data_IF_889764792865
#
_entry.id   IF_889764792865
#
_cell.length_a   1.000
_cell.length_b   1.000
_cell.length_c   1.000
_cell.angle_alpha   90.00
_cell.angle_beta   90.00
_cell.angle_gamma   90.00
#
_symmetry.space_group_name_H-M   'P 1'
#
loop_
_entity.id
_entity.type
_entity.pdbx_description
1 polymer ?
#
# COMPACT_ATOMS: atom_id res chain seq x y z
N UNK A 1 6.41 2.13 -2.20
CA UNK A 1 5.75 2.75 -3.00
C UNK A 1 4.42 2.33 -1.57
N UNK A 2 3.72 3.16 -2.17
CA UNK A 2 2.34 3.04 -0.88
C UNK A 2 1.62 1.88 -1.46
N UNK A 3 1.35 1.61 -2.85
CA UNK A 3 0.73 0.19 -3.27
C UNK A 3 1.45 -1.11 -2.73
N UNK A 4 2.59 -0.79 -2.75
CA UNK A 4 3.79 -2.32 -1.98
C UNK A 4 3.62 -2.05 -0.19
N UNK A 5 3.57 -1.16 0.36
CA UNK A 5 2.98 -1.31 1.87
C UNK A 5 1.38 -1.77 1.99
N UNK A 6 0.57 -1.33 1.35
CA UNK A 6 -0.74 -1.56 1.32
C UNK A 6 -0.55 -3.28 0.97
N UNK A 7 -0.28 -3.59 -0.39
CA UNK A 7 0.22 -5.35 -0.24
C UNK A 7 0.24 -5.70 1.36
N UNK A 8 1.84 -5.26 1.33
CA UNK A 8 2.46 -5.73 2.51
C UNK A 8 1.41 -5.72 3.90
N UNK A 9 0.59 -4.70 3.95
CA UNK A 9 -0.29 -4.91 5.31
C UNK A 9 -1.25 -5.77 5.01
N UNK A 10 -1.57 -5.86 4.35
CA UNK A 10 -2.78 -6.66 3.84
C UNK A 10 -2.59 -8.05 4.01
N UNK A 11 -1.56 -8.45 3.36
CA UNK A 11 -0.61 -9.94 3.26
C UNK A 11 -0.55 -10.51 4.76
N UNK A 12 0.12 -9.55 5.27
CA UNK A 12 0.75 -9.52 6.99
C UNK A 12 -0.44 -10.19 7.62
N UNK A 13 -1.67 -8.79 7.45
CA UNK A 13 -2.52 -8.67 8.36
C UNK A 13 -3.64 -10.72 8.04
N UNK A 14 -3.45 -10.44 7.32
CA UNK A 14 -4.50 -11.58 6.44
C UNK A 14 -4.01 -12.85 7.04
N UNK A 15 -2.85 -13.30 6.54
CA UNK A 15 -1.66 -14.50 6.72
C UNK A 15 -1.99 -14.57 8.79
N UNK A 16 -1.62 -13.26 9.26
CA UNK A 16 -1.41 -13.21 10.98
C UNK A 16 -2.97 -13.42 11.59
N UNK A 17 -4.19 -13.42 11.22
CA UNK A 17 -5.30 -14.01 11.19
C UNK A 17 -5.43 -15.37 11.33
N UNK A 18 -5.05 -15.95 10.18
CA UNK A 18 -5.22 -17.17 9.91
C UNK A 18 -4.39 -18.29 10.03
N UNK A 19 -3.15 -17.81 10.31
CA UNK A 19 -2.42 -18.78 11.09
C UNK A 19 -2.88 -18.99 12.93
N UNK A 20 -3.52 -17.42 13.31
CA UNK A 20 -3.86 -17.30 14.83
C UNK A 20 -5.20 -18.52 14.72
N UNK A 21 -6.15 -18.31 14.15
CA UNK A 21 -7.25 -18.82 13.71
C UNK A 21 -6.79 -21.00 13.33
N UNK A 22 -5.39 -21.25 13.60
CA UNK A 22 -5.65 -22.67 13.24
C UNK A 22 -5.37 -23.33 11.83
N UNK A 23 -5.41 -22.47 10.46
CA UNK A 23 -5.86 -22.78 8.82
C UNK A 23 -3.95 -23.04 8.99
N UNK A 24 -3.96 -24.28 8.57
CA UNK A 24 -2.33 -24.66 7.82
C UNK A 24 -1.75 -23.82 7.14
N UNK A 25 -0.77 -23.28 6.81
CA UNK A 25 -0.04 -22.36 6.19
C UNK A 25 0.03 -22.13 4.52
N UNK A 26 0.10 -23.27 4.08
CA UNK A 26 0.02 -23.97 2.63
C UNK A 26 -1.46 -23.46 2.23
N UNK A 27 -2.70 -23.72 2.94
CA UNK A 27 -4.15 -23.26 2.84
C UNK A 27 -4.16 -21.71 2.99
N UNK A 28 -3.68 -21.35 3.92
CA UNK A 28 -3.81 -19.68 4.61
C UNK A 28 -2.94 -18.80 3.56
N UNK A 29 -1.61 -19.10 2.52
CA UNK A 29 -1.58 -18.43 1.48
C UNK A 29 -1.83 -18.71 0.23
N UNK A 30 -2.58 -19.64 -0.14
CA UNK A 30 -3.47 -19.71 -0.99
C UNK A 30 -4.33 -18.89 -1.70
N UNK A 31 -5.41 -18.35 -0.21
CA UNK A 31 -6.22 -17.80 0.00
C UNK A 31 -5.40 -16.34 0.33
N UNK A 32 -4.80 -15.87 0.71
CA UNK A 32 -3.81 -14.41 0.73
C UNK A 32 -3.42 -14.45 -0.79
N UNK A 33 -2.70 -15.17 -1.41
CA UNK A 33 -2.30 -15.23 -2.63
C UNK A 33 -3.71 -14.78 -3.43
N UNK A 34 -4.85 -15.58 -3.35
CA UNK A 34 -5.96 -14.55 -4.05
C UNK A 34 -6.85 -13.54 -3.35
N UNK A 35 -6.69 -12.86 -2.53
CA UNK A 35 -7.13 -11.82 -2.05
C UNK A 35 -6.52 -10.64 -2.08
N UNK A 36 -5.26 -10.70 -2.64
CA UNK A 36 -4.00 -9.86 -2.83
C UNK A 36 -4.37 -8.58 -3.68
N UNK A 37 -5.33 -9.19 -4.76
CA UNK A 37 -5.69 -7.58 -5.82
C UNK A 37 -4.50 -7.45 -6.51
N UNK A 38 -3.09 -7.58 -6.55
CA UNK A 38 -1.98 -7.66 -7.48
C UNK A 38 -1.71 -8.57 -7.86
N UNK A 39 -1.55 -8.92 -9.42
CA UNK A 39 -0.92 -10.20 -9.71
C UNK A 39 0.66 -10.38 -9.36
N UNK A 40 1.50 -9.10 -9.34
CA UNK A 40 2.62 -9.33 -9.09
C UNK A 40 2.73 -9.99 -7.88
N UNK A 41 2.08 -9.92 -6.25
CA UNK A 41 1.74 -9.95 -5.55
C UNK A 41 1.16 -11.30 -5.32
N UNK A 42 0.46 -11.51 -5.84
CA UNK A 42 -0.47 -13.35 -6.10
C UNK A 42 0.91 -14.11 -6.52
N UNK A 43 1.40 -14.14 -7.49
CA UNK A 43 2.47 -14.84 -8.08
C UNK A 43 3.82 -14.85 -7.14
N UNK A 44 4.04 -13.58 -6.02
CA UNK A 44 5.27 -13.88 -5.36
C UNK A 44 4.72 -14.80 -4.31
N UNK A 45 3.59 -14.72 -3.46
CA UNK A 45 2.96 -15.86 -2.33
C UNK A 45 2.86 -17.26 -3.12
N UNK A 46 2.08 -17.24 -4.29
CA UNK A 46 2.35 -19.19 -5.01
C UNK A 46 3.71 -19.53 -5.01
N UNK A 47 4.34 -18.45 -5.62
CA UNK A 47 6.32 -19.26 -5.32
C UNK A 47 6.32 -19.74 -4.30
N UNK A 48 6.16 -18.66 -3.14
CA UNK A 48 6.71 -19.02 -2.05
C UNK A 48 5.71 -20.04 -1.36
N UNK A 49 4.60 -20.10 -1.59
CA UNK A 49 3.52 -21.46 -0.73
C UNK A 49 4.22 -22.75 -1.80
N UNK A 50 4.91 -22.81 -2.94
CA UNK A 50 5.65 -23.90 -3.90
C UNK A 50 7.08 -24.33 -2.98
N UNK A 51 7.55 -23.41 -3.06
CA UNK A 51 8.68 -22.98 -1.58
C UNK A 51 8.48 -24.41 -0.81
N UNK A 52 7.50 -23.71 0.06
CA UNK A 52 7.36 -24.41 1.23
C UNK A 52 6.98 -25.77 1.48
N UNK A 53 6.06 -25.60 -0.05
CA UNK A 53 5.71 -27.46 -0.35
C UNK A 53 6.68 -28.49 -0.71
N UNK A 54 7.75 -27.81 -0.90
CA UNK A 54 9.11 -28.15 -0.89
C UNK A 54 10.31 -28.66 0.09
N UNK A 55 9.68 -27.97 1.10
CA UNK A 55 10.71 -28.29 3.01
C UNK A 55 11.40 -26.93 3.05
N UNK A 56 11.23 -26.00 1.91
CA UNK A 56 11.99 -24.83 2.46
C UNK A 56 11.27 -23.67 3.78
N UNK A 57 11.97 -22.93 3.89
CA UNK A 57 11.31 -21.90 4.97
C UNK A 57 10.35 -20.74 4.29
N UNK A 58 9.80 -20.10 4.89
CA UNK A 58 8.74 -18.88 4.18
C UNK A 58 9.67 -17.74 3.99
N UNK A 59 11.17 -17.35 4.58
CA UNK A 59 11.06 -16.37 4.54
C UNK A 59 12.78 -16.65 3.51
N UNK A 60 12.95 -17.72 3.13
CA UNK A 60 14.08 -18.10 1.66
C UNK A 60 13.74 -17.93 0.61
N UNK A 61 12.14 -18.04 0.20
CA UNK A 61 11.62 -17.71 -1.75
C UNK A 61 11.55 -16.37 -1.31
N UNK A 62 11.36 -15.09 0.04
CA UNK A 62 10.95 -14.03 -0.54
C UNK A 62 12.02 -13.15 -0.18
N UNK A 63 13.47 -13.54 0.09
CA UNK A 63 14.84 -12.70 0.71
C UNK A 63 15.20 -12.29 -1.25
N UNK A 64 15.13 -11.32 -1.60
CA UNK A 64 15.10 -10.29 -2.91
C UNK A 64 13.99 -9.95 -3.84
N UNK A 65 13.02 -10.22 -3.13
CA UNK A 65 11.63 -9.78 -3.15
C UNK A 65 11.59 -8.49 -3.87
N UNK A 66 11.06 -7.80 -4.82
CA UNK A 66 10.73 -6.55 -4.94
C UNK A 66 9.76 -5.91 -4.00
N UNK A 67 8.31 -7.39 -3.76
CA UNK A 67 7.42 -6.55 -2.79
C UNK A 67 7.40 -6.47 -1.67
N UNK A 68 8.19 -7.63 -0.80
CA UNK A 68 8.59 -7.78 0.39
C UNK A 68 9.90 -7.02 0.99
N UNK A 69 9.95 -5.91 1.14
CA UNK A 69 11.15 -5.43 2.01
C UNK A 69 12.13 -6.32 2.90
N UNK A 70 13.49 -5.86 3.04
CA UNK A 70 14.52 -7.12 3.99
C UNK A 70 14.01 -6.91 5.50
N UNK A 71 13.12 -5.92 5.82
CA UNK A 71 12.89 -5.57 7.25
C UNK A 71 11.77 -7.11 7.23
N UNK A 72 10.53 -7.17 6.58
CA UNK A 72 9.55 -7.86 6.65
C UNK A 72 10.22 -9.20 6.43
N UNK A 73 11.31 -9.50 5.53
CA UNK A 73 11.81 -10.81 5.11
C UNK A 73 12.46 -11.89 6.88
N UNK A 74 13.51 -10.22 7.31
CA UNK A 74 13.94 -10.75 8.30
C UNK A 74 12.77 -10.76 9.76
N UNK A 75 11.66 -10.17 10.10
CA UNK A 75 11.07 -10.83 10.53
C UNK A 75 10.09 -12.01 10.72
N UNK A 76 9.69 -12.04 9.25
CA UNK A 76 9.63 -13.61 8.96
C UNK A 76 10.06 -14.59 9.23
N UNK A 77 11.56 -14.59 9.10
CA UNK A 77 12.53 -15.34 9.25
C UNK A 77 12.54 -15.89 10.97
N UNK A 78 12.54 -14.93 11.64
CA UNK A 78 12.94 -15.10 13.24
C UNK A 78 11.29 -15.45 13.68
N UNK A 79 9.95 -15.00 13.05
CA UNK A 79 8.76 -15.64 13.34
C UNK A 79 8.73 -17.14 13.26
N UNK A 80 9.73 -17.52 11.85
CA UNK A 80 9.64 -19.39 12.12
C UNK A 80 10.65 -19.40 12.66
N UNK A 81 11.95 -19.84 13.19
CA UNK A 81 12.38 -20.05 14.29
C UNK A 81 12.56 -20.29 15.63
N UNK A 82 11.50 -19.11 16.30
CA UNK A 82 10.56 -18.86 17.20
C UNK A 82 9.22 -19.16 17.60
N UNK A 83 8.84 -19.71 16.00
CA UNK A 83 7.15 -20.20 16.47
C UNK A 83 6.20 -19.42 16.52
N UNK A 84 6.34 -17.76 16.49
CA UNK A 84 5.53 -16.86 16.68
C UNK A 84 5.35 -16.36 15.92
N UNK A 85 5.64 -16.99 14.93
CA UNK A 85 4.82 -16.31 13.08
C UNK A 85 3.57 -15.45 13.09
N UNK A 86 2.73 -15.87 13.77
CA UNK A 86 1.38 -15.16 13.99
C UNK A 86 1.66 -13.94 14.95
N UNK A 87 2.46 -13.65 15.57
CA UNK A 87 2.61 -12.87 16.40
C UNK A 87 3.65 -11.67 16.01
N UNK A 88 4.54 -12.33 14.92
CA UNK A 88 5.32 -11.23 14.46
C UNK A 88 4.45 -10.95 13.38
N UNK A 89 3.89 -11.36 12.36
CA UNK A 89 3.64 -11.10 11.14
C UNK A 89 2.10 -10.08 11.67
N UNK A 90 2.00 -9.74 12.60
CA UNK A 90 0.76 -9.02 13.51
C UNK A 90 1.64 -7.46 13.31
N UNK A 91 3.12 -7.92 13.99
CA UNK A 91 3.78 -6.62 14.02
C UNK A 91 3.94 -6.02 13.08
N UNK A 92 3.84 -6.84 11.90
CA UNK A 92 4.69 -6.17 10.24
C UNK A 92 3.49 -5.54 10.04
N UNK A 93 2.19 -6.28 10.34
CA UNK A 93 0.42 -5.59 9.82
C UNK A 93 0.39 -4.23 10.58
N UNK A 94 0.25 -4.24 11.93
CA UNK A 94 0.69 -3.01 12.39
C UNK A 94 1.31 -2.01 11.95
N UNK A 95 2.49 -2.07 11.73
CA UNK A 95 3.78 -1.35 11.32
C UNK A 95 3.42 -1.02 10.04
N UNK A 96 3.15 -1.66 9.19
CA UNK A 96 2.51 -1.33 7.51
C UNK A 96 1.61 -0.25 7.70
N UNK A 97 0.45 -0.64 8.35
CA UNK A 97 -0.66 0.19 8.70
C UNK A 97 -0.61 1.53 9.14
N UNK A 98 0.29 1.72 10.20
CA UNK A 98 0.41 2.97 10.64
C UNK A 98 1.41 3.65 9.17
N UNK A 99 2.23 3.15 8.36
CA UNK A 99 3.03 3.61 7.30
C UNK A 99 1.99 4.47 6.47
N UNK A 100 0.86 2.97 5.82
CA UNK A 100 -0.16 3.49 5.10
C UNK A 100 -1.02 4.57 5.68
N UNK A 101 -1.49 4.92 6.73
CA UNK A 101 -1.85 5.70 7.21
C UNK A 101 -1.36 7.07 7.20
N UNK A 102 0.03 7.34 7.46
CA UNK A 102 0.60 8.48 7.31
C UNK A 102 0.75 8.74 5.85
N UNK A 103 0.76 8.11 4.76
CA UNK A 103 1.26 8.12 3.57
C UNK A 103 -0.17 8.77 3.03
N UNK A 104 -1.55 8.66 3.34
CA UNK A 104 -2.50 8.59 3.28
C UNK A 104 -2.81 10.34 3.61
N UNK A 105 -2.38 10.51 5.32
CA UNK A 105 -2.44 11.93 5.81
C UNK A 105 -1.48 12.84 4.82
N UNK A 106 -0.48 12.31 4.60
CA UNK A 106 0.42 12.83 3.55
C UNK A 106 -0.15 13.86 2.03
N UNK A 107 -0.50 12.48 1.70
CA UNK A 107 -1.26 12.86 0.30
C UNK A 107 -2.87 13.79 0.75
N UNK A 108 -3.60 13.37 1.48
CA UNK A 108 -4.72 14.64 1.79
C UNK A 108 -3.98 15.82 2.64
N UNK A 109 -3.39 16.06 2.83
CA UNK A 109 -2.82 17.27 3.26
C UNK A 109 -1.71 17.98 1.97
N UNK A 110 -1.40 17.13 1.24
CA UNK A 110 -0.85 18.10 -0.18
C UNK A 110 -2.50 18.32 -0.94
N UNK A 111 -3.45 17.65 -0.83
CA UNK A 111 -4.52 18.10 -1.84
C UNK A 111 -5.32 19.45 -1.51
N UNK A 112 -5.43 19.59 0.20
CA UNK A 112 -6.02 20.98 0.36
C UNK A 112 -5.54 22.04 -0.44
N UNK A 113 -4.14 22.61 -0.47
CA UNK A 113 -3.41 22.89 -1.44
C UNK A 113 -3.45 23.34 -2.59
N UNK A 114 -3.52 21.84 -3.28
CA UNK A 114 -3.39 21.86 -4.75
C UNK A 114 -5.27 22.11 -4.91
N UNK A 115 -6.11 21.79 -4.27
CA UNK A 115 -7.56 22.58 -3.94
C UNK A 115 -8.15 23.42 -4.14
N UNK A 116 -7.31 24.43 -3.16
CA UNK A 116 -7.20 26.06 -3.29
C UNK A 116 -6.81 26.67 -4.38
N UNK A 117 -5.73 25.80 -4.94
CA UNK A 117 -5.20 26.41 -6.06
C UNK A 117 -5.85 26.36 -7.40
N UNK A 118 -6.29 25.22 -8.05
CA UNK A 118 -7.05 25.00 -8.65
C UNK A 118 -8.48 25.68 -8.24
N UNK A 119 -8.96 25.82 -7.66
CA UNK A 119 -10.14 26.92 -7.29
C UNK A 119 -10.22 27.99 -7.28
N UNK A 120 -9.15 28.98 -6.82
CA UNK A 120 -8.68 30.12 -7.03
C UNK A 120 -8.08 30.44 -8.39
N UNK A 121 -7.34 29.20 -9.10
CA UNK A 121 -7.36 29.54 -10.73
C UNK A 121 -8.12 29.82 -11.17
N UNK A 122 -9.01 28.60 -11.26
CA UNK A 122 -10.27 28.80 -11.89
C UNK A 122 -11.37 30.00 -11.75
N UNK A 123 -11.54 30.20 -10.70
CA UNK A 123 -12.16 31.93 -10.19
C UNK A 123 -11.75 32.68 -10.64
N UNK A 124 -10.15 33.17 -10.31
CA UNK A 124 -9.56 33.93 -10.77
C UNK A 124 -9.22 33.94 -12.45
N UNK A 125 -8.97 32.93 -13.06
CA UNK A 125 -9.63 33.25 -14.59
C UNK A 125 -10.91 33.56 -14.87
N UNK A 126 -11.94 32.98 -14.30
CA UNK A 126 -13.43 33.51 -14.70
C UNK A 126 -13.56 34.96 -14.64
N UNK A 127 -13.15 35.42 -13.65
CA UNK A 127 -13.05 37.16 -13.43
C UNK A 127 -12.38 37.46 -14.51
N UNK A 128 -11.21 37.36 -14.75
CA UNK A 128 -10.62 38.27 -15.66
C UNK A 128 -11.17 37.98 -16.89
N UNK A 129 -11.69 36.90 -17.39
CA UNK A 129 -12.54 36.79 -18.44
C UNK A 129 -13.87 37.31 -18.50
N UNK A 130 -14.23 37.79 -17.26
CA UNK A 130 -15.55 38.71 -17.04
C UNK A 130 -15.06 40.27 -17.38
N UNK A 131 -14.11 40.40 -17.05
CA UNK A 131 -13.90 41.87 -16.58
C UNK A 131 -12.73 42.40 -18.07
N UNK A 132 -12.05 41.18 -18.90
CA UNK A 132 -11.59 41.86 -19.84
C UNK A 132 -12.55 42.55 -21.23
N UNK A 133 -13.84 42.08 -21.46
CA UNK A 133 -14.78 42.91 -22.02
C UNK A 133 -15.11 44.01 -21.76
N UNK A 134 -15.30 44.51 -20.69
CA UNK A 134 -15.48 45.76 -19.77
C UNK A 134 -14.52 46.65 -20.27
N UNK A 135 -12.92 46.33 -20.03
CA UNK A 135 -11.58 47.08 -20.11
C UNK A 135 -11.86 47.79 -21.47
N UNK A 136 -12.06 46.51 -22.26
CA UNK A 136 -12.24 46.78 -24.29
C UNK A 136 -13.46 47.41 -24.36
N UNK A 137 -14.89 47.54 -23.50
CA UNK A 137 -15.58 49.06 -24.35
C UNK A 137 -15.23 49.91 -23.55
N UNK A 138 -14.73 50.45 -22.31
CA UNK A 138 -14.11 51.24 -21.91
C UNK A 138 -13.17 52.02 -22.87
N UNK A 139 -12.16 51.29 -23.23
CA UNK A 139 -11.06 52.02 -24.38
C UNK A 139 -11.87 52.31 -25.67
N UNK A 140 -13.12 51.38 -26.12
CA UNK A 140 -13.60 51.89 -27.28
C UNK A 140 -14.17 53.14 -27.08
N UNK A 141 -14.93 53.46 -26.13
CA UNK A 141 -15.58 54.40 -25.29
C UNK A 141 -14.96 55.98 -25.26
N UNK A 142 -13.65 55.67 -25.13
CA UNK A 142 -12.54 56.81 -24.58
C UNK A 142 -12.07 57.04 -26.56
#
# INVERSE_FOLDING_TARGET
SLLQKVAVARFSRTLSTMLSSGVPILDALEIVARTAGNVVVEREILRTKGSIAEGKTIAEPLQGSKVFPGMVVQMIAVGEQTGAMDAMLGKIADFYDDEVDTAVDALTSLLEPLLMVGLGGSIGGLLVAMYLPIFKIAEVVN
#
